data_IF_738235929734
#
_entry.id   IF_738235929734
#
_cell.length_a   1.000
_cell.length_b   1.000
_cell.length_c   1.000
_cell.angle_alpha   90.00
_cell.angle_beta   90.00
_cell.angle_gamma   90.00
#
_symmetry.space_group_name_H-M   'P 1'
#
loop_
_entity.id
_entity.type
_entity.pdbx_description
1 polymer ?
#
# COMPACT_ATOMS: atom_id res chain seq x y z
N UNK A 1 -3.38 -21.89 -6.03
CA UNK A 1 -3.24 -21.22 -4.87
C UNK A 1 -4.30 -20.03 -4.96
N UNK A 2 -5.35 -20.40 -4.29
CA UNK A 2 -5.71 -18.71 -4.61
C UNK A 2 -5.25 -17.59 -3.80
N UNK A 3 -4.47 -16.78 -4.17
CA UNK A 3 -3.57 -15.89 -3.22
C UNK A 3 -5.29 -14.64 -2.55
N UNK A 4 -5.60 -15.06 -0.72
CA UNK A 4 -6.87 -14.24 -0.44
C UNK A 4 -6.62 -13.06 -1.21
N UNK A 5 -7.65 -12.52 -1.46
CA UNK A 5 -7.51 -10.71 -2.18
C UNK A 5 -7.14 -10.00 -1.67
N UNK A 6 -6.07 -9.14 -1.95
CA UNK A 6 -5.66 -8.01 -1.55
C UNK A 6 -6.37 -7.14 -1.05
N UNK A 7 -7.69 -6.81 -0.25
CA UNK A 7 -8.60 -6.21 0.31
C UNK A 7 -7.67 -4.95 0.20
N UNK A 8 -7.11 -3.83 -1.08
CA UNK A 8 -6.85 -2.85 -0.70
C UNK A 8 -6.96 -2.05 0.19
N UNK A 9 -8.99 -1.86 0.65
CA UNK A 9 -9.18 -1.41 1.67
C UNK A 9 -8.20 -1.69 3.35
N UNK A 10 -8.25 -2.62 3.26
CA UNK A 10 -7.10 -3.16 4.76
C UNK A 10 -5.82 -3.30 4.15
N UNK A 11 -5.21 -3.36 3.16
CA UNK A 11 -4.00 -3.35 2.73
C UNK A 11 -3.28 -1.91 3.15
N UNK A 12 -3.68 -0.72 2.12
CA UNK A 12 -3.28 0.28 1.83
C UNK A 12 -3.14 1.34 3.48
N UNK A 13 -3.63 0.79 4.77
CA UNK A 13 -3.76 0.91 5.66
C UNK A 13 -2.25 0.55 6.77
N UNK A 14 -2.25 -0.84 6.28
CA UNK A 14 -1.28 -1.36 6.87
C UNK A 14 0.27 -1.03 6.40
N UNK A 15 0.38 -1.09 4.83
CA UNK A 15 1.68 -0.31 4.37
C UNK A 15 1.86 1.14 4.80
N UNK A 16 0.62 2.03 5.17
CA UNK A 16 0.36 3.27 5.60
C UNK A 16 1.91 3.55 6.78
N UNK A 17 0.80 2.59 7.60
CA UNK A 17 1.31 2.68 9.11
C UNK A 17 2.82 1.49 9.29
N UNK A 18 3.16 1.02 8.50
CA UNK A 18 4.92 0.51 8.21
C UNK A 18 5.70 1.37 8.23
N UNK A 19 5.01 2.18 6.82
CA UNK A 19 5.75 3.38 6.20
C UNK A 19 6.51 4.43 6.81
N UNK A 20 5.00 5.02 7.82
CA UNK A 20 5.37 5.68 9.12
C UNK A 20 6.29 5.46 10.34
N UNK A 21 6.38 4.59 10.82
CA UNK A 21 7.39 3.68 11.22
C UNK A 21 9.24 3.52 10.82
N UNK A 22 9.04 4.27 9.64
CA UNK A 22 10.29 4.25 8.75
C UNK A 22 10.89 2.53 7.75
N UNK A 23 9.56 1.77 7.71
CA UNK A 23 9.66 0.46 7.24
C UNK A 23 9.60 0.61 5.80
N UNK A 24 11.32 -0.11 5.55
CA UNK A 24 10.79 -0.10 3.66
C UNK A 24 10.38 -0.79 2.89
N UNK A 25 9.98 -0.53 1.86
CA UNK A 25 8.80 -1.18 0.78
C UNK A 25 9.52 -2.99 0.80
N UNK A 26 10.71 -3.58 0.79
CA UNK A 26 11.18 -5.04 0.84
C UNK A 26 10.76 -5.15 2.10
N UNK A 27 10.81 -4.34 3.42
CA UNK A 27 10.66 -4.69 4.67
C UNK A 27 9.07 -4.84 4.65
N UNK A 28 8.19 -4.20 4.55
CA UNK A 28 6.61 -4.20 4.03
C UNK A 28 6.34 -5.47 3.65
N UNK A 29 6.62 -5.41 2.54
CA UNK A 29 6.33 -6.72 1.54
C UNK A 29 6.56 -8.19 2.09
N UNK A 30 7.70 -8.38 2.85
CA UNK A 30 8.35 -9.81 3.81
C UNK A 30 6.98 -9.43 4.82
N UNK A 31 6.89 -8.29 5.81
CA UNK A 31 5.80 -8.22 6.74
C UNK A 31 4.82 -8.53 6.60
N UNK A 32 3.60 -7.93 4.87
CA UNK A 32 2.20 -8.39 4.78
C UNK A 32 2.04 -9.52 3.95
N UNK A 33 3.07 -10.33 3.85
CA UNK A 33 3.30 -11.52 2.65
C UNK A 33 2.84 -10.97 1.32
N UNK A 34 3.38 -10.29 0.79
CA UNK A 34 3.15 -9.41 -0.83
C UNK A 34 4.19 -9.36 -1.42
N UNK A 35 3.64 -8.88 -2.32
CA UNK A 35 4.92 -8.77 -3.46
C UNK A 35 5.49 -7.15 -3.13
N UNK A 36 7.00 -7.02 -3.40
CA UNK A 36 7.30 -5.75 -2.99
C UNK A 36 6.87 -4.25 -4.55
N UNK A 37 6.33 -5.33 -5.90
CA UNK A 37 5.72 -4.41 -6.75
C UNK A 37 4.21 -3.67 -5.99
N UNK A 38 3.71 -4.66 -5.51
CA UNK A 38 2.84 -4.34 -4.76
C UNK A 38 2.72 -3.14 -3.64
N UNK A 39 3.68 -3.16 -2.92
CA UNK A 39 3.83 -2.17 -2.03
C UNK A 39 4.21 -0.91 -2.64
N UNK A 40 5.18 -0.91 -4.10
CA UNK A 40 5.38 0.35 -4.70
C UNK A 40 4.26 0.78 -5.47
N UNK A 41 3.25 0.06 -5.53
CA UNK A 41 2.08 0.46 -6.51
C UNK A 41 1.58 1.16 -5.29
N UNK A 42 1.43 0.45 -4.02
CA UNK A 42 0.43 1.25 -3.01
C UNK A 42 1.21 2.63 -2.56
N UNK A 43 2.38 2.75 -2.69
CA UNK A 43 3.09 3.86 -2.34
C UNK A 43 2.80 5.10 -3.31
N UNK A 44 3.07 4.82 -4.24
CA UNK A 44 2.54 5.87 -5.72
C UNK A 44 1.15 6.09 -5.53
N UNK A 45 0.16 5.30 -5.31
CA UNK A 45 -1.31 5.82 -4.89
C UNK A 45 -1.42 6.45 -3.96
N UNK A 46 -1.14 6.41 -2.58
CA UNK A 46 -1.05 6.90 -1.74
C UNK A 46 0.00 8.38 -1.55
N UNK A 47 0.83 8.50 -2.28
CA UNK A 47 1.62 9.55 -2.30
C UNK A 47 1.02 10.35 -3.72
N UNK A 48 0.71 10.00 -4.51
CA UNK A 48 -0.51 11.09 -5.42
C UNK A 48 -1.42 11.42 -4.62
N UNK A 49 -2.17 12.74 -4.02
CA UNK A 49 -2.83 13.07 -3.37
C UNK A 49 -4.67 12.51 -4.01
N UNK A 50 -5.34 12.17 -3.56
CA UNK A 50 -6.67 11.98 -4.33
C UNK A 50 -7.01 13.01 -4.90
N UNK A 51 -6.40 12.95 -6.46
CA UNK A 51 -6.71 14.21 -7.36
C UNK A 51 -7.99 14.81 -7.11
N UNK A 52 -8.24 15.83 -7.00
CA UNK A 52 -9.31 16.58 -5.87
C UNK A 52 -10.34 15.87 -7.57
N UNK A 53 -11.39 15.28 -7.43
CA UNK A 53 -12.31 15.52 -8.06
C UNK A 53 -12.93 16.97 -7.63
N UNK A 54 -12.55 17.89 -8.55
CA UNK A 54 -13.36 18.95 -8.68
C UNK A 54 -14.54 18.56 -8.79
N UNK A 55 -14.91 18.34 -7.66
CA UNK A 55 -16.60 18.54 -7.69
C UNK A 55 -16.94 20.30 -7.13
N UNK A 56 -17.69 20.78 -7.97
CA UNK A 56 -18.01 22.54 -7.76
C UNK A 56 -16.57 23.30 -8.36
#
# INVERSE_FOLDING_TARGET
MARPALDRGRIDPAISALRKSGASAPRIARALGISERTVRYAFRRLATPPAQRKAA
#
